data_IF_803251983387
#
_entry.id   IF_803251983387
#
_cell.length_a   1.000
_cell.length_b   1.000
_cell.length_c   1.000
_cell.angle_alpha   90.00
_cell.angle_beta   90.00
_cell.angle_gamma   90.00
#
_symmetry.space_group_name_H-M   'P 1'
#
loop_
_entity.id
_entity.type
_entity.pdbx_description
1 polymer ?
#
# COMPACT_ATOMS: atom_id res chain seq x y z
N UNK A 1 -6.42 21.50 0.88
CA UNK A 1 -6.17 19.39 0.72
C UNK A 1 -4.54 19.39 0.01
N UNK A 2 -4.29 20.09 -0.97
CA UNK A 2 -2.87 20.12 -1.52
C UNK A 2 -1.75 20.14 -0.94
N UNK A 3 -1.76 21.15 -0.16
CA UNK A 3 -0.93 22.13 0.94
C UNK A 3 -0.61 20.45 2.12
N UNK A 4 -1.92 19.78 2.57
CA UNK A 4 -2.10 18.77 3.52
C UNK A 4 -1.21 17.46 2.98
N UNK A 5 -1.70 17.13 1.89
CA UNK A 5 -0.74 16.05 1.35
C UNK A 5 0.49 16.35 0.95
N UNK A 6 0.76 17.33 0.38
CA UNK A 6 2.36 17.62 0.51
C UNK A 6 3.02 17.27 1.70
N UNK A 7 2.18 18.39 2.47
CA UNK A 7 2.81 18.24 4.15
C UNK A 7 3.39 16.71 4.86
N UNK A 8 2.34 15.56 4.30
CA UNK A 8 2.67 14.31 4.73
C UNK A 8 3.81 13.71 3.76
N UNK A 9 4.37 14.23 2.21
CA UNK A 9 5.37 13.77 2.33
C UNK A 9 7.02 14.31 2.65
N UNK A 10 6.96 15.84 2.81
CA UNK A 10 7.56 16.26 3.54
C UNK A 10 7.75 15.88 5.00
N UNK A 11 6.87 15.24 5.78
CA UNK A 11 7.01 15.13 6.67
C UNK A 11 7.63 13.33 7.01
N UNK A 12 7.60 12.58 5.77
CA UNK A 12 8.41 11.54 5.86
C UNK A 12 9.50 11.65 4.72
N UNK A 13 9.98 12.73 4.74
CA UNK A 13 10.99 12.93 4.19
C UNK A 13 12.47 13.71 5.79
N UNK A 14 11.25 14.32 6.31
CA UNK A 14 12.19 14.73 7.59
C UNK A 14 11.97 13.62 8.67
N UNK A 15 11.32 12.94 8.61
CA UNK A 15 11.64 11.74 9.62
C UNK A 15 11.89 10.26 9.56
N UNK A 16 12.26 10.38 7.99
CA UNK A 16 13.11 9.10 7.71
C UNK A 16 12.04 8.04 8.33
N UNK A 17 11.17 7.44 8.87
CA UNK A 17 10.58 6.48 8.94
C UNK A 17 11.27 4.94 8.64
N UNK A 18 11.59 4.50 9.53
CA UNK A 18 12.17 2.82 9.18
C UNK A 18 10.82 2.01 9.22
N UNK A 19 10.48 1.33 7.85
CA UNK A 19 9.69 0.55 7.15
C UNK A 19 10.00 -1.12 7.45
N UNK A 20 9.15 -1.66 7.67
CA UNK A 20 9.38 -2.77 8.02
C UNK A 20 8.67 -3.79 6.96
N UNK A 21 9.37 -4.42 5.99
CA UNK A 21 8.77 -4.94 4.78
C UNK A 21 9.15 -6.47 5.46
N UNK A 22 7.68 -7.24 5.19
CA UNK A 22 7.72 -8.73 4.86
C UNK A 22 7.03 -8.92 3.41
N UNK A 23 7.46 -8.58 2.35
CA UNK A 23 7.71 -8.58 1.07
C UNK A 23 7.57 -9.88 0.19
N UNK A 24 6.98 -9.97 -0.69
CA UNK A 24 7.27 -11.15 -2.28
C UNK A 24 8.79 -10.75 -2.51
N UNK A 25 9.39 -12.12 -3.00
CA UNK A 25 10.79 -12.23 -3.71
C UNK A 25 10.69 -10.95 -4.61
N UNK A 26 9.52 -10.95 -5.33
CA UNK A 26 9.87 -10.41 -6.63
C UNK A 26 9.95 -9.09 -6.57
N UNK A 27 9.87 -8.42 -5.58
CA UNK A 27 9.61 -6.59 -5.11
C UNK A 27 10.45 -6.33 -3.99
N UNK A 28 11.48 -7.08 -3.75
CA UNK A 28 11.99 -6.54 -2.32
C UNK A 28 13.23 -5.14 -2.70
N UNK A 29 13.54 -5.39 -3.98
CA UNK A 29 14.57 -4.62 -4.54
C UNK A 29 13.87 -3.31 -4.67
N UNK A 30 12.63 -3.41 -5.38
CA UNK A 30 11.62 -2.16 -6.18
C UNK A 30 11.09 -1.81 -4.56
N UNK A 31 10.38 -2.21 -3.56
CA UNK A 31 10.28 -1.27 -2.72
C UNK A 31 11.25 -1.09 -1.73
N UNK A 32 12.65 -1.63 -1.71
CA UNK A 32 13.05 -1.09 -0.99
C UNK A 32 13.91 0.40 -1.59
N UNK A 33 13.83 0.96 -3.02
CA UNK A 33 14.14 1.85 -3.50
C UNK A 33 13.18 2.82 -3.99
N UNK A 34 12.28 2.41 -3.92
CA UNK A 34 10.57 3.16 -3.83
C UNK A 34 11.16 3.97 -2.30
N UNK A 35 11.15 3.27 -1.42
CA UNK A 35 11.06 3.84 -0.08
C UNK A 35 12.49 4.25 0.40
N UNK A 36 13.41 4.27 -0.12
CA UNK A 36 14.86 5.42 -0.04
C UNK A 36 14.72 6.35 -0.94
N UNK A 37 13.90 6.50 -2.31
CA UNK A 37 13.45 7.79 -2.79
C UNK A 37 12.43 8.91 -2.48
N UNK A 38 11.72 8.06 -1.94
CA UNK A 38 10.96 8.77 -1.00
C UNK A 38 11.20 9.53 0.29
N UNK A 39 12.34 9.13 0.81
CA UNK A 39 13.57 9.71 2.06
C UNK A 39 12.43 8.71 3.38
N UNK A 40 11.89 7.50 3.25
CA UNK A 40 12.02 6.45 4.12
C UNK A 40 13.08 5.30 4.44
N UNK A 41 12.97 4.94 5.39
CA UNK A 41 14.24 3.79 5.40
C UNK A 41 13.59 2.38 5.76
N UNK A 42 14.03 1.57 4.23
CA UNK A 42 13.42 0.21 4.36
C UNK A 42 13.99 -0.46 5.26
N UNK A 43 13.50 -1.55 5.45
CA UNK A 43 14.06 -3.34 6.38
C UNK A 43 13.45 -4.31 5.88
N UNK A 44 13.96 -5.29 5.09
CA UNK A 44 13.31 -6.55 5.12
C UNK A 44 13.64 -7.81 5.67
N UNK A 45 13.38 -7.93 6.75
CA UNK A 45 13.05 -9.29 7.62
C UNK A 45 12.06 -10.50 7.68
N UNK A 46 12.19 -11.08 7.69
CA UNK A 46 11.35 -12.07 7.57
C UNK A 46 11.75 -13.11 8.49
N UNK A 47 12.94 -13.34 9.02
CA UNK A 47 13.46 -14.52 10.05
C UNK A 47 12.59 -14.68 11.56
N UNK A 48 11.81 -15.82 11.53
CA UNK A 48 11.06 -15.42 13.24
C UNK A 48 11.46 -15.19 14.41
N UNK A 49 12.96 -15.22 14.23
CA UNK A 49 13.61 -14.88 15.13
C UNK A 49 13.80 -13.84 15.42
N UNK A 50 13.63 -12.46 14.61
CA UNK A 50 13.94 -11.79 14.97
C UNK A 50 12.55 -10.33 14.22
N UNK A 51 11.45 -10.97 14.29
CA UNK A 51 10.29 -9.90 13.64
C UNK A 51 10.01 -9.31 14.72
N UNK A 52 9.96 -10.18 16.11
CA UNK A 52 9.19 -9.15 17.27
C UNK A 52 10.05 -8.15 17.67
N UNK A 53 11.41 -8.12 16.87
CA UNK A 53 12.62 -7.18 17.59
C UNK A 53 12.42 -6.29 16.41
N UNK A 54 12.64 -5.86 15.49
CA UNK A 54 12.23 -5.62 14.06
C UNK A 54 10.50 -4.68 14.31
N UNK A 55 9.80 -4.98 14.53
CA UNK A 55 8.15 -5.00 14.73
C UNK A 55 8.50 -3.35 15.83
N UNK A 56 9.22 -3.59 17.24
CA UNK A 56 9.77 -3.20 18.03
C UNK A 56 9.97 -1.61 17.81
N UNK A 57 10.96 -1.86 16.76
CA UNK A 57 11.83 -0.67 16.43
C UNK A 57 11.54 0.34 15.02
N UNK A 58 10.63 -0.62 13.98
CA UNK A 58 9.84 0.57 13.17
C UNK A 58 8.73 1.00 13.81
N UNK A 59 8.69 1.94 12.59
CA UNK A 59 7.70 2.91 12.79
C UNK A 59 6.16 2.43 12.04
N UNK A 60 6.54 1.91 10.83
CA UNK A 60 5.42 0.97 10.49
C UNK A 60 5.76 -0.74 9.95
N UNK A 61 5.07 -1.39 9.76
CA UNK A 61 4.69 -2.92 9.48
C UNK A 61 4.24 -2.91 8.08
N UNK A 62 4.95 -3.92 6.95
CA UNK A 62 4.25 -3.72 5.66
C UNK A 62 3.84 -5.24 5.40
N UNK A 63 3.04 -6.16 5.32
CA UNK A 63 2.94 -7.47 4.81
C UNK A 63 2.43 -7.15 3.53
N UNK A 64 2.86 -8.04 2.78
CA UNK A 64 2.20 -8.45 1.32
C UNK A 64 2.49 -10.00 1.08
N UNK A 65 1.96 -10.77 0.76
CA UNK A 65 1.35 -12.14 0.79
C UNK A 65 1.96 -12.69 -1.07
N UNK A 66 2.41 -11.41 -1.55
CA UNK A 66 2.60 -12.23 -2.77
C UNK A 66 3.73 -13.38 -3.48
N UNK A 67 4.12 -13.74 -2.61
CA UNK A 67 4.68 -15.17 -2.99
C UNK A 67 4.97 -15.85 -1.38
N UNK A 68 4.53 -15.52 -0.57
CA UNK A 68 3.72 -16.58 0.13
C UNK A 68 4.11 -18.10 0.54
N UNK A 69 4.49 -18.39 1.54
CA UNK A 69 4.90 -19.97 1.56
C UNK A 69 4.29 -20.58 3.51
N UNK A 70 4.55 -21.55 3.78
CA UNK A 70 4.04 -21.63 5.21
C UNK A 70 5.19 -21.51 6.24
N UNK A 71 6.15 -21.16 5.84
CA UNK A 71 7.38 -20.52 6.51
C UNK A 71 7.22 -19.11 6.64
N UNK A 72 6.86 -18.38 5.72
CA UNK A 72 6.60 -17.03 5.61
C UNK A 72 5.40 -16.50 6.08
N UNK A 73 4.42 -16.74 6.02
CA UNK A 73 3.06 -17.40 6.73
C UNK A 73 3.24 -16.99 8.18
N UNK A 74 3.99 -17.52 9.03
CA UNK A 74 3.96 -18.06 10.31
C UNK A 74 4.92 -16.76 10.78
N UNK A 75 5.99 -15.92 10.05
CA UNK A 75 6.50 -14.62 10.23
C UNK A 75 5.71 -13.49 9.96
N UNK A 76 4.67 -13.52 9.11
CA UNK A 76 3.57 -12.57 8.76
C UNK A 76 2.54 -12.60 10.38
N UNK A 77 2.43 -13.61 10.67
CA UNK A 77 1.18 -13.94 11.33
C UNK A 77 2.13 -13.17 13.20
N UNK A 78 3.60 -13.37 13.13
CA UNK A 78 4.19 -12.67 14.50
C UNK A 78 4.16 -11.31 14.14
N UNK A 79 4.52 -10.58 12.98
CA UNK A 79 4.45 -9.59 12.70
C UNK A 79 3.19 -8.78 12.85
N UNK A 80 1.88 -9.14 12.88
CA UNK A 80 0.54 -8.91 12.42
C UNK A 80 -0.04 -9.04 13.79
N UNK A 81 0.18 -10.11 14.97
CA UNK A 81 0.53 -9.86 16.28
C UNK A 81 0.77 -9.28 17.12
N UNK A 82 2.63 -9.39 16.91
CA UNK A 82 3.02 -8.23 17.47
C UNK A 82 2.75 -6.61 17.11
N UNK A 83 2.84 -6.24 15.91
CA UNK A 83 1.80 -4.93 15.23
C UNK A 83 0.54 -4.71 16.40
N UNK A 84 -0.19 -5.39 16.44
CA UNK A 84 -1.49 -5.27 16.71
C UNK A 84 -1.83 -4.80 18.34
N UNK A 85 -0.42 -5.98 18.90
CA UNK A 85 -0.23 -5.43 20.03
C UNK A 85 0.42 -4.42 20.83
N UNK A 86 0.98 -3.96 20.62
CA UNK A 86 1.92 -3.03 20.47
C UNK A 86 1.24 -1.64 19.54
N UNK A 87 -0.06 -1.26 18.72
CA UNK A 87 -0.55 -0.39 18.18
C UNK A 87 0.30 0.29 16.89
N UNK A 88 1.02 -0.79 16.47
CA UNK A 88 2.36 0.08 15.38
C UNK A 88 0.88 -0.13 14.33
N UNK A 89 1.44 0.88 13.48
CA UNK A 89 0.89 0.97 12.30
C UNK A 89 1.21 0.22 11.18
N UNK A 90 -0.14 -1.10 11.00
CA UNK A 90 0.94 -1.82 10.04
C UNK A 90 -0.48 -1.87 8.20
N UNK A 91 0.37 -2.39 7.18
CA UNK A 91 -0.28 -2.28 6.02
C UNK A 91 -0.51 -3.61 5.04
N UNK A 92 -1.71 -4.23 5.43
CA UNK A 92 -2.01 -5.69 4.48
C UNK A 92 -1.74 -4.97 2.72
N UNK A 93 -1.32 -5.83 2.11
CA UNK A 93 -1.36 -6.29 0.71
C UNK A 93 -1.73 -7.45 0.30
N UNK A 94 -2.95 -7.69 -0.13
CA UNK A 94 -3.65 -9.11 -0.19
C UNK A 94 -3.48 -9.72 -1.56
N UNK A 95 -2.13 -8.90 -2.20
CA UNK A 95 -1.72 -9.72 -3.41
C UNK A 95 -2.39 -11.27 -3.81
N UNK A 96 -3.27 -11.46 -4.94
CA UNK A 96 -4.18 -12.51 -5.00
C UNK A 96 -4.89 -13.09 -4.66
N UNK A 97 -5.56 -12.08 -3.71
CA UNK A 97 -6.97 -12.48 -3.02
C UNK A 97 -7.63 -13.35 -3.54
N UNK A 98 -8.26 -14.19 -3.11
CA UNK A 98 -9.47 -15.01 -4.45
C UNK A 98 -8.33 -16.33 -5.64
N UNK A 99 -7.60 -15.51 -5.96
CA UNK A 99 -6.74 -16.74 -6.65
C UNK A 99 -6.71 -18.58 -6.17
N UNK A 100 -6.24 -18.36 -4.56
CA UNK A 100 -5.96 -19.89 -3.99
C UNK A 100 -6.46 -19.86 -2.49
N UNK A 101 -7.03 -20.91 -1.90
CA UNK A 101 -8.21 -21.17 -0.99
C UNK A 101 -6.38 -21.02 0.07
N UNK A 102 -5.46 -21.31 -0.41
CA UNK A 102 -4.01 -20.93 0.74
C UNK A 102 -4.00 -19.41 1.15
N UNK A 103 -4.15 -19.00 -0.11
CA UNK A 103 -3.75 -16.99 0.22
C UNK A 103 -4.82 -16.88 1.02
N UNK A 104 -6.68 -17.56 0.64
CA UNK A 104 -7.71 -16.55 1.75
C UNK A 104 -7.69 -17.37 2.88
N UNK A 105 -7.42 -18.48 3.24
CA UNK A 105 -7.08 -18.39 4.52
C UNK A 105 -6.04 -17.86 5.57
N UNK A 106 -4.83 -17.68 4.72
CA UNK A 106 -3.95 -16.37 5.43
C UNK A 106 -4.51 -15.23 5.24
N UNK A 107 -4.79 -14.52 4.57
CA UNK A 107 -5.72 -13.31 4.78
C UNK A 107 -6.47 -13.43 5.89
N UNK A 108 -7.72 -14.39 5.62
CA UNK A 108 -8.77 -14.27 6.98
C UNK A 108 -8.23 -14.25 8.54
N UNK A 109 -6.94 -15.23 8.41
CA UNK A 109 -6.22 -14.92 10.10
C UNK A 109 -5.59 -13.72 9.87
N UNK A 110 -4.80 -13.19 8.99
CA UNK A 110 -4.23 -11.64 9.02
C UNK A 110 -5.23 -10.36 9.45
N UNK A 111 -6.34 -10.41 8.83
CA UNK A 111 -7.47 -9.75 9.15
C UNK A 111 -7.86 -9.16 10.89
N UNK A 112 -8.07 -10.97 11.36
CA UNK A 112 -7.97 -10.87 12.90
C UNK A 112 -7.20 -9.93 13.78
N UNK A 113 -5.91 -9.34 13.37
CA UNK A 113 -5.27 -8.65 13.84
C UNK A 113 -5.46 -7.02 13.25
N UNK A 114 -6.62 -6.91 12.56
CA UNK A 114 -6.71 -5.62 12.49
C UNK A 114 -6.36 -4.38 11.88
N UNK A 115 -5.69 -4.69 10.28
CA UNK A 115 -4.79 -4.11 9.57
C UNK A 115 -5.26 -2.05 9.43
N UNK A 116 -4.02 -1.31 9.84
CA UNK A 116 -4.45 -0.12 10.16
C UNK A 116 -4.59 0.54 8.65
N UNK A 117 -4.25 -0.25 7.02
CA UNK A 117 -4.65 0.04 6.57
C UNK A 117 -4.63 -0.95 5.40
N UNK A 118 -5.62 -1.47 4.41
CA UNK A 118 -5.51 -2.62 3.58
C UNK A 118 -5.66 -1.76 2.24
N UNK A 119 -4.67 -2.64 1.02
CA UNK A 119 -4.37 -1.51 -0.50
C UNK A 119 -4.12 -2.68 -0.93
N UNK A 120 -5.17 -2.86 -2.15
CA UNK A 120 -5.49 -3.78 -3.04
C UNK A 120 -5.70 -3.18 -4.25
N UNK A 121 -6.06 -3.72 -5.57
CA UNK A 121 -6.65 -3.73 -6.71
C UNK A 121 -8.33 -3.98 -6.27
N UNK A 122 -9.04 -3.38 -7.40
CA UNK A 122 -10.69 -3.84 -7.00
C UNK A 122 -11.06 -5.61 -7.01
N UNK A 123 -10.49 -6.26 -7.51
CA UNK A 123 -10.48 -7.77 -7.42
C UNK A 123 -10.00 -8.45 -6.06
N UNK A 124 -9.14 -7.88 -5.93
CA UNK A 124 -8.29 -8.47 -4.48
C UNK A 124 -9.19 -7.98 -2.91
N UNK A 125 -10.12 -6.65 -3.24
CA UNK A 125 -10.70 -6.14 -2.07
C UNK A 125 -11.80 -6.97 -2.57
N UNK A 126 -12.18 -7.34 -3.78
CA UNK A 126 -13.99 -7.44 -3.45
C UNK A 126 -13.78 -8.85 -2.87
N UNK A 127 -12.69 -9.58 -3.16
CA UNK A 127 -12.35 -10.94 -2.99
C UNK A 127 -12.05 -11.28 -1.24
N UNK A 128 -11.41 -10.12 -0.82
CA UNK A 128 -10.93 -9.48 0.65
C UNK A 128 -12.17 -9.78 1.74
N UNK A 129 -12.84 -9.15 1.11
CA UNK A 129 -14.54 -8.56 1.58
C UNK A 129 -15.22 -10.33 1.47
N UNK A 130 -15.48 -10.98 0.46
CA UNK A 130 -15.92 -12.31 0.40
C UNK A 130 -15.66 -13.23 0.93
N UNK A 131 -14.04 -13.10 1.01
CA UNK A 131 -13.36 -14.29 2.10
C UNK A 131 -13.95 -14.34 3.87
N UNK A 132 -13.90 -13.00 3.60
CA UNK A 132 -14.42 -12.75 5.31
C UNK A 132 -16.00 -12.93 5.41
N UNK A 133 -16.70 -12.53 4.13
CA UNK A 133 -18.44 -13.24 4.66
C UNK A 133 -18.95 -14.61 3.63
N UNK A 134 -19.82 -14.96 4.45
CA UNK A 134 -20.01 -16.97 3.75
C UNK A 134 -20.53 -17.18 2.46
N UNK A 135 -20.72 -16.27 1.08
CA UNK A 135 -20.95 -16.78 0.30
C UNK A 135 -19.95 -16.30 -0.85
N UNK A 136 -19.74 -17.18 -1.70
CA UNK A 136 -18.57 -16.98 -2.83
C UNK A 136 -19.26 -17.17 -4.03
N UNK A 137 -18.35 -16.71 -5.00
CA UNK A 137 -18.22 -17.08 -6.10
C UNK A 137 -16.99 -15.92 -6.79
N UNK A 138 -16.15 -16.77 -7.24
CA UNK A 138 -15.16 -15.78 -7.89
C UNK A 138 -14.80 -14.71 -8.45
N UNK A 139 -13.78 -14.00 -8.73
CA UNK A 139 -13.90 -12.41 -8.82
C UNK A 139 -13.12 -12.52 -10.31
N UNK A 140 -13.55 -11.81 -11.87
CA UNK A 140 -12.58 -11.63 -12.76
C UNK A 140 -11.83 -10.56 -12.37
N UNK A 141 -10.97 -10.53 -12.63
CA UNK A 141 -9.75 -9.38 -12.70
C UNK A 141 -9.73 -8.20 -13.57
N UNK A 142 -11.04 -7.73 -13.64
CA UNK A 142 -10.99 -6.30 -14.83
C UNK A 142 -12.39 -5.67 -13.68
N UNK A 143 -12.34 -6.01 -12.65
CA UNK A 143 -13.40 -4.99 -11.87
C UNK A 143 -12.84 -3.56 -12.25
N UNK A 144 -13.70 -2.60 -11.76
CA UNK A 144 -13.27 -1.23 -11.91
C UNK A 144 -13.14 -0.59 -10.33
N UNK A 145 -12.87 0.68 -10.01
CA UNK A 145 -12.29 0.57 -8.33
C UNK A 145 -13.56 1.19 -7.83
N UNK A 146 -14.59 1.63 -8.50
CA UNK A 146 -15.99 2.28 -8.33
C UNK A 146 -16.86 0.96 -7.78
N UNK A 147 -16.19 -0.76 -8.49
CA UNK A 147 -17.08 -1.82 -8.21
C UNK A 147 -16.60 -2.36 -6.77
N UNK A 148 -15.40 -2.02 -6.23
CA UNK A 148 -15.42 -2.15 -4.87
C UNK A 148 -15.79 -1.49 -3.70
N UNK A 149 -16.01 -0.50 -3.99
CA UNK A 149 -16.73 0.70 -2.72
C UNK A 149 -17.16 -0.08 -1.78
N UNK A 150 -18.84 -1.08 -2.22
CA UNK A 150 -19.56 -1.38 -0.91
C UNK A 150 -18.77 -2.46 -0.26
N UNK A 151 -17.54 -3.56 -0.71
CA UNK A 151 -16.65 -4.23 -0.47
C UNK A 151 -15.16 -3.41 0.57
N UNK A 152 -15.26 -2.51 0.09
CA UNK A 152 -13.68 -1.50 0.97
C UNK A 152 -15.01 -1.06 2.00
N UNK A 153 -16.23 -0.55 1.76
CA UNK A 153 -16.97 0.00 3.18
C UNK A 153 -17.11 -1.49 4.36
N UNK A 154 -17.28 -2.20 3.96
CA UNK A 154 -17.44 -3.63 4.57
C UNK A 154 -16.29 -3.79 5.44
N UNK A 155 -14.91 -3.63 4.59
CA UNK A 155 -13.80 -3.71 5.56
C UNK A 155 -13.62 -2.63 6.71
N UNK A 156 -13.54 -1.89 6.30
CA UNK A 156 -13.75 -0.49 6.79
C UNK A 156 -14.34 -0.89 8.21
N UNK A 157 -15.73 -0.82 8.02
CA UNK A 157 -16.80 -0.87 9.42
C UNK A 157 -16.39 -1.96 10.32
N UNK A 158 -15.87 -3.32 9.64
CA UNK A 158 -15.65 -4.35 10.26
C UNK A 158 -14.66 -4.47 11.22
N UNK A 159 -13.17 -3.77 10.19
CA UNK A 159 -11.93 -3.95 10.96
C UNK A 159 -11.81 -2.67 11.97
N UNK A 160 -11.81 -1.60 11.52
CA UNK A 160 -12.08 -0.25 12.22
C UNK A 160 -10.57 0.27 11.22
N UNK A 161 -10.36 -0.07 9.82
CA UNK A 161 -8.96 0.36 8.62
C UNK A 161 -9.55 1.39 7.95
N UNK A 162 -8.40 1.61 7.54
CA UNK A 162 -8.49 2.73 5.82
C UNK A 162 -8.14 1.59 5.23
N UNK A 163 -9.09 1.50 3.84
CA UNK A 163 -9.23 0.91 2.97
C UNK A 163 -8.74 2.05 1.57
N UNK A 164 -7.63 1.10 0.50
CA UNK A 164 -6.81 2.29 -0.34
C UNK A 164 -7.38 0.97 -1.56
N UNK A 165 -8.38 1.28 -2.36
CA UNK A 165 -8.66 0.38 -3.58
C UNK A 165 -7.74 1.29 -4.61
N UNK A 166 -6.70 0.59 -5.25
CA UNK A 166 -6.05 0.81 -6.43
C UNK A 166 -6.46 0.73 -7.58
N UNK A 167 -6.57 1.76 -9.15
CA UNK A 167 -6.76 1.28 -9.97
C UNK A 167 -6.46 2.39 -10.98
N UNK A 168 -7.02 2.77 -12.23
CA UNK A 168 -7.51 4.22 -12.74
C UNK A 168 -7.75 5.69 -11.72
N UNK A 169 -8.62 5.26 -10.83
CA UNK A 169 -8.56 6.01 -10.11
C UNK A 169 -8.36 5.64 -8.95
N UNK A 170 -7.22 5.78 -7.58
CA UNK A 170 -6.84 5.12 -6.43
C UNK A 170 -8.55 5.53 -5.53
N UNK A 171 -8.92 4.64 -5.06
CA UNK A 171 -10.28 5.18 -4.24
C UNK A 171 -9.65 4.88 -2.66
N UNK A 172 -9.56 5.86 -1.57
CA UNK A 172 -9.02 5.91 -0.21
C UNK A 172 -10.13 6.48 0.77
N UNK A 173 -10.55 5.53 1.61
CA UNK A 173 -11.80 4.93 2.27
C UNK A 173 -11.41 4.83 3.97
N UNK A 174 -12.15 5.35 4.63
CA UNK A 174 -12.38 5.09 6.06
C UNK A 174 -13.48 5.59 6.65
N UNK A 175 -14.04 5.30 8.02
CA UNK A 175 -15.69 5.59 8.27
C UNK A 175 -15.77 7.30 7.65
N UNK A 176 -15.47 8.12 8.06
CA UNK A 176 -15.46 9.61 7.77
C UNK A 176 -14.97 9.83 6.56
N UNK A 177 -14.35 9.66 5.87
CA UNK A 177 -13.50 10.76 4.67
C UNK A 177 -13.63 9.48 3.65
N UNK A 178 -13.75 10.07 2.28
CA UNK A 178 -13.22 9.05 1.02
C UNK A 178 -12.45 10.32 -0.01
N UNK A 179 -11.36 9.93 -0.45
CA UNK A 179 -10.37 10.46 -1.16
C UNK A 179 -10.30 9.38 -2.72
N UNK A 180 -10.34 10.69 -3.51
CA UNK A 180 -10.54 9.75 -5.33
C UNK A 180 -8.93 10.15 -5.60
N UNK A 181 -7.93 9.71 -6.01
CA UNK A 181 -6.65 10.36 -6.63
C UNK A 181 -6.93 10.30 -8.08
N UNK A 182 -6.78 10.68 -9.33
CA UNK A 182 -6.76 10.21 -10.45
C UNK A 182 -5.51 10.35 -11.60
N UNK A 183 -4.28 10.42 -10.48
CA UNK A 183 -2.83 10.81 -11.00
C UNK A 183 -2.35 8.93 -11.49
N UNK A 184 -1.28 9.41 -12.00
CA UNK A 184 -1.00 7.51 -12.67
C UNK A 184 -0.74 8.03 -14.02
N UNK A 185 0.10 6.46 -14.87
CA UNK A 185 -0.01 6.59 -16.21
C UNK A 185 -0.38 4.85 -16.81
N UNK A 186 -0.94 4.58 -17.57
CA UNK A 186 -0.60 3.10 -17.89
C UNK A 186 0.46 2.32 -18.10
N UNK A 187 1.76 3.25 -18.58
CA UNK A 187 3.07 2.27 -18.44
C UNK A 187 3.17 1.73 -17.10
N UNK A 188 2.73 2.40 -16.02
CA UNK A 188 3.13 1.75 -14.54
C UNK A 188 2.84 0.42 -14.65
N UNK A 189 1.44 -0.09 -15.63
CA UNK A 189 0.89 -1.38 -15.30
C UNK A 189 1.95 -2.28 -15.93
N UNK A 190 2.70 -1.99 -16.56
CA UNK A 190 3.51 -2.67 -17.30
C UNK A 190 5.83 -2.71 -16.68
N UNK A 191 5.19 -1.89 -15.46
CA UNK A 191 6.37 -2.27 -14.63
C UNK A 191 5.70 -3.09 -13.72
N UNK A 192 6.83 -4.48 -12.99
CA UNK A 192 6.15 -5.75 -11.92
C UNK A 192 6.81 -4.60 -10.46
N UNK A 193 5.64 -5.49 -9.73
CA UNK A 193 5.70 -4.66 -8.51
C UNK A 193 5.61 -3.19 -8.02
N UNK A 194 5.04 -2.15 -9.06
CA UNK A 194 4.71 -1.01 -8.49
C UNK A 194 3.36 -0.73 -7.21
N UNK A 195 2.63 -2.02 -7.88
CA UNK A 195 1.13 -1.71 -6.04
C UNK A 195 2.48 -2.17 -5.07
N UNK A 196 2.85 -3.09 -5.22
CA UNK A 196 3.77 -3.45 -3.77
C UNK A 196 4.91 -2.09 -3.28
N UNK A 197 4.86 -1.49 -4.37
CA UNK A 197 5.96 -0.03 -3.55
C UNK A 197 5.08 0.90 -3.38
N UNK A 198 3.63 0.88 -4.07
CA UNK A 198 2.67 1.97 -3.11
C UNK A 198 2.72 1.21 -1.94
N UNK A 199 2.03 -0.05 -1.36
CA UNK A 199 1.74 -0.44 -0.43
C UNK A 199 3.23 -0.11 1.05
N UNK A 200 4.30 -0.56 0.42
CA UNK A 200 5.34 0.10 0.96
C UNK A 200 5.53 1.54 1.42
N UNK A 201 5.43 2.34 0.55
CA UNK A 201 5.17 4.21 1.02
C UNK A 201 3.44 4.31 1.54
N UNK A 202 2.60 3.53 1.18
CA UNK A 202 1.71 3.41 2.13
C UNK A 202 2.03 3.12 4.18
N UNK A 203 2.92 2.31 4.09
CA UNK A 203 3.54 2.01 5.40
C UNK A 203 4.34 3.07 5.61
N UNK A 204 5.46 3.66 5.15
CA UNK A 204 5.90 4.85 5.34
C UNK A 204 4.87 5.96 5.75
N UNK A 205 4.15 6.56 5.26
CA UNK A 205 2.93 7.35 5.25
C UNK A 205 2.27 7.15 6.39
N UNK A 206 1.74 5.78 6.88
CA UNK A 206 0.92 5.41 7.97
C UNK A 206 2.00 5.83 9.12
N UNK A 207 2.73 4.93 8.90
CA UNK A 207 4.21 5.30 10.06
C UNK A 207 4.07 6.98 10.57
N UNK A 208 4.06 7.85 9.85
CA UNK A 208 4.29 9.32 10.01
C UNK A 208 3.24 9.56 10.74
N UNK A 209 2.24 9.63 9.92
CA UNK A 209 0.83 10.53 9.82
C UNK A 209 -0.17 10.42 11.06
N UNK A 210 -0.82 11.39 11.51
CA UNK A 210 -1.72 10.79 12.50
C UNK A 210 -3.11 10.81 12.09
N UNK A 211 -3.44 11.22 10.48
CA UNK A 211 -4.33 11.23 9.76
C UNK A 211 -4.06 10.37 8.70
N UNK A 212 -4.30 8.96 9.20
CA UNK A 212 -3.99 7.43 7.96
C UNK A 212 -4.46 7.89 6.80
N UNK A 213 -5.56 8.24 6.97
CA UNK A 213 -6.21 8.28 5.65
C UNK A 213 -5.82 9.65 4.35
N UNK A 214 -5.70 10.09 4.47
CA UNK A 214 -4.68 11.47 4.13
C UNK A 214 -3.33 11.38 3.64
N UNK A 215 -2.77 10.54 4.77
CA UNK A 215 -1.22 10.02 4.85
C UNK A 215 -1.42 9.24 3.56
N UNK A 216 -2.59 8.10 3.25
CA UNK A 216 -2.28 7.36 2.83
C UNK A 216 -2.94 7.91 1.21
N UNK A 217 -3.67 8.51 1.18
CA UNK A 217 -3.54 9.56 -0.09
C UNK A 217 -3.30 10.39 -0.51
N UNK A 218 -2.12 10.61 0.33
CA UNK A 218 -0.66 11.35 -0.11
C UNK A 218 0.71 10.49 -0.72
N UNK A 219 0.34 9.18 0.13
CA UNK A 219 1.17 8.40 -0.79
C UNK A 219 0.85 8.08 -2.03
N UNK A 220 -0.20 7.32 -2.70
CA UNK A 220 -0.97 7.06 -3.64
C UNK A 220 -0.83 8.38 -4.32
N UNK A 221 -1.12 9.74 -4.10
CA UNK A 221 -1.00 10.80 -5.56
C UNK A 221 1.06 11.04 -5.19
N UNK A 222 1.42 10.67 -4.86
CA UNK A 222 3.19 10.80 -4.68
C UNK A 222 3.60 9.86 -5.51
N UNK A 223 2.93 8.64 -6.03
CA UNK A 223 3.30 7.59 -6.57
C UNK A 223 2.84 7.96 -7.96
N UNK A 224 1.53 8.09 -8.06
CA UNK A 224 0.80 8.66 -9.43
C UNK A 224 1.55 10.02 -10.30
N UNK A 225 1.59 10.97 -9.34
CA UNK A 225 1.95 12.03 -10.28
C UNK A 225 3.50 11.61 -10.60
N UNK A 226 4.09 11.16 -9.67
CA UNK A 226 5.81 10.63 -9.75
C UNK A 226 5.62 9.80 -11.04
N UNK A 227 5.16 9.33 -11.75
CA UNK A 227 4.90 7.77 -12.77
C UNK A 227 4.18 8.46 -13.66
N UNK A 228 3.31 9.59 -13.55
CA UNK A 228 2.63 10.52 -14.42
C UNK A 228 3.70 11.68 -15.13
N UNK A 229 4.80 11.63 -14.35
CA UNK A 229 5.94 13.01 -15.11
C UNK A 229 6.65 12.13 -15.85
N UNK A 230 7.11 11.11 -14.78
CA UNK A 230 8.44 9.76 -15.57
C UNK A 230 7.90 9.23 -16.49
N UNK A 231 6.80 9.31 -17.19
CA UNK A 231 6.02 8.74 -18.22
C UNK A 231 6.76 9.45 -19.33
N UNK A 232 6.94 11.01 -19.07
CA UNK A 232 6.70 11.59 -20.46
C UNK A 232 8.04 11.36 -21.19
N UNK A 233 9.11 11.32 -20.02
CA UNK A 233 10.56 11.37 -20.41
C UNK A 233 11.09 9.57 -20.50
N UNK A 234 10.01 8.41 -20.44
CA UNK A 234 10.17 7.08 -20.71
C UNK A 234 10.23 6.39 -22.10
N UNK A 235 10.96 5.82 -22.50
CA UNK A 235 10.86 5.01 -23.83
C UNK A 235 10.30 3.46 -24.16
N UNK A 236 9.82 2.96 -22.64
CA UNK A 236 9.27 1.84 -22.32
C UNK A 236 9.45 1.88 -20.88
N UNK A 237 9.24 0.45 -20.43
CA UNK A 237 8.68 0.02 -18.93
C UNK A 237 9.88 -0.21 -18.09
N UNK A 238 11.15 -0.85 -19.01
CA UNK A 238 12.25 -0.51 -18.45
C UNK A 238 12.82 1.11 -17.92
N UNK A 239 12.98 2.09 -19.15
CA UNK A 239 13.18 3.78 -18.46
C UNK A 239 12.17 4.16 -17.76
N UNK A 240 11.05 3.87 -17.54
CA UNK A 240 9.79 4.21 -16.78
C UNK A 240 10.41 3.58 -14.98
N UNK A 241 10.65 2.39 -15.15
CA UNK A 241 11.56 1.76 -13.83
C UNK A 241 12.28 2.78 -13.21
N UNK A 242 13.21 3.32 -14.26
CA UNK A 242 14.14 4.05 -13.19
C UNK A 242 13.76 5.39 -13.45
N UNK A 243 13.28 6.35 -14.35
CA UNK A 243 13.25 7.44 -14.42
C UNK A 243 11.82 7.72 -12.74
N UNK A 244 11.08 6.82 -12.63
CA UNK A 244 10.38 6.47 -11.71
C UNK A 244 10.59 6.85 -10.00
N UNK A 245 12.05 6.20 -10.00
CA UNK A 245 12.59 6.30 -8.58
C UNK A 245 13.85 7.53 -8.37
N UNK A 246 14.18 8.09 -9.74
CA UNK A 246 14.80 9.57 -9.78
C UNK A 246 13.62 10.51 -9.85
N UNK A 247 12.13 10.10 -10.27
CA UNK A 247 11.05 11.64 -10.00
C UNK A 247 10.43 11.22 -8.56
N UNK A 248 10.38 10.06 -7.73
CA UNK A 248 10.11 10.24 -6.52
C UNK A 248 11.16 10.81 -5.12
N UNK A 249 12.36 10.72 -5.64
CA UNK A 249 13.60 11.31 -5.20
C UNK A 249 13.58 13.11 -5.22
N UNK A 250 13.30 13.54 -6.62
CA UNK A 250 13.60 14.94 -6.84
C UNK A 250 11.92 15.63 -7.74
N UNK A 251 11.01 14.96 -7.19
CA UNK A 251 9.98 15.58 -7.05
C UNK A 251 9.50 17.11 -6.04
N UNK A 252 9.03 17.83 -6.70
CA UNK A 252 9.35 19.40 -5.71
C UNK A 252 7.63 19.52 -5.75
N UNK A 253 7.74 20.61 -4.85
CA UNK A 253 5.73 21.13 -4.18
C UNK A 253 5.37 21.29 -5.32
N UNK A 254 6.16 22.49 -5.91
CA UNK A 254 5.41 22.80 -7.50
C UNK A 254 4.72 21.93 -8.62
N UNK A 255 5.55 21.09 -8.29
CA UNK A 255 5.33 19.50 -9.49
C UNK A 255 4.28 18.83 -8.98
N UNK A 256 4.19 18.76 -7.71
CA UNK A 256 3.17 18.11 -6.63
C UNK A 256 1.68 18.83 -6.72
N UNK A 257 1.71 19.45 -6.35
CA UNK A 257 0.18 20.68 -6.38
C UNK A 257 0.07 20.85 -7.73
N UNK A 258 1.08 21.17 -8.97
CA UNK A 258 0.34 21.21 -10.27
C UNK A 258 -0.08 20.42 -10.65
N UNK A 259 0.00 19.11 -10.49
CA UNK A 259 -0.49 18.04 -11.17
C UNK A 259 -1.45 16.88 -10.38
N UNK A 260 -1.23 17.58 -9.23
CA UNK A 260 -2.44 17.02 -8.39
C UNK A 260 -3.54 16.84 -8.55
N UNK A 261 -4.38 15.30 -8.57
CA UNK A 261 -5.97 15.06 -9.82
C UNK A 261 -6.58 14.65 -8.10
N UNK A 262 -7.41 15.47 -7.46
CA UNK A 262 -8.12 14.88 -6.09
C UNK A 262 -9.73 15.10 -6.22
N UNK A 263 -10.29 14.57 -5.76
CA UNK A 263 -11.66 14.88 -5.09
C UNK A 263 -11.60 13.85 -3.44
N UNK A 264 -12.73 15.07 -2.98
CA UNK A 264 -12.80 14.22 -1.60
C UNK A 264 -14.34 14.43 -1.12
N UNK A 265 -15.05 13.20 -0.97
CA UNK A 265 -16.17 13.30 -0.67
C UNK A 265 -16.40 13.62 0.83
#
# INVERSE_FOLDING_TARGET
MEKILWQHVQLVKQKSPLVHNITNYVVMNNTANALLAAGASPIMAHAKSEIREMVNISDAVVINIGTLDEYWSESMFIAAETANAIHKPWVLDPVGAGATSFRDQILQQLLEYRPTVIRGNASEIIALAKINTTVTKGVDSTAASNDAVDAAQLLVNQFNTVVCISGETDIILNPDQCFMIRNGHPLMTKVTGLGCSATALTGAFAGCSEDKTSGVAAAMALLGIAGEIASKESKGPGSLQVNLIDKLYNITEEEFISHLKIDRK
#
